data_IF_017953522427
#
_entry.id   IF_017953522427
#
_cell.length_a   1.000
_cell.length_b   1.000
_cell.length_c   1.000
_cell.angle_alpha   90.00
_cell.angle_beta   90.00
_cell.angle_gamma   90.00
#
_symmetry.space_group_name_H-M   'P 1'
#
loop_
_entity.id
_entity.type
_entity.pdbx_description
1 polymer ?
#
# COMPACT_ATOMS: atom_id res chain seq x y z
N UNK A 1 20.39 -7.33 -20.54
CA UNK A 1 19.95 -6.59 -18.69
C UNK A 1 18.75 -5.83 -19.27
N UNK A 2 17.85 -6.48 -18.24
CA UNK A 2 16.39 -5.92 -18.84
C UNK A 2 16.32 -4.61 -18.86
N UNK A 3 15.35 -3.88 -19.07
CA UNK A 3 15.07 -2.05 -19.37
C UNK A 3 15.37 -1.57 -17.57
N UNK A 4 15.30 -0.34 -17.64
CA UNK A 4 15.28 0.35 -16.51
C UNK A 4 13.95 0.08 -15.79
N UNK A 5 12.95 0.01 -16.75
CA UNK A 5 11.09 0.22 -16.52
C UNK A 5 10.75 -1.56 -16.79
N UNK A 6 11.75 -2.20 -17.01
CA UNK A 6 11.21 -3.92 -16.62
C UNK A 6 11.82 -3.88 -15.34
N UNK A 7 13.10 -3.58 -14.89
CA UNK A 7 13.29 -3.98 -13.47
C UNK A 7 12.61 -2.77 -12.40
N UNK A 8 11.61 -1.48 -12.74
CA UNK A 8 11.26 -1.17 -11.74
C UNK A 8 10.21 -1.62 -11.20
N UNK A 9 9.37 -2.55 -12.40
CA UNK A 9 8.44 -3.48 -12.07
C UNK A 9 8.44 -4.68 -11.39
N UNK A 10 10.14 -4.86 -11.98
CA UNK A 10 10.57 -6.70 -10.67
C UNK A 10 10.76 -6.12 -9.75
N UNK A 11 11.43 -4.73 -9.52
CA UNK A 11 11.43 -4.75 -7.77
C UNK A 11 9.95 -3.88 -6.96
N UNK A 12 8.96 -3.60 -8.05
CA UNK A 12 7.82 -3.42 -7.43
C UNK A 12 7.29 -5.07 -6.92
N UNK A 13 7.30 -5.85 -7.81
CA UNK A 13 6.53 -6.98 -7.24
C UNK A 13 7.06 -7.62 -6.16
N UNK A 14 8.47 -7.86 -6.26
CA UNK A 14 9.38 -8.53 -5.34
C UNK A 14 8.87 -7.03 -3.47
N UNK A 15 8.99 -6.38 -3.95
CA UNK A 15 8.61 -5.35 -2.48
C UNK A 15 7.16 -5.48 -2.22
N UNK A 16 6.31 -5.63 -3.01
CA UNK A 16 4.61 -6.70 -2.42
C UNK A 16 4.76 -7.74 -1.54
N UNK A 17 5.66 -8.34 -1.88
CA UNK A 17 6.30 -9.77 -0.77
C UNK A 17 6.18 -8.72 0.80
N UNK A 18 5.22 -9.18 1.40
CA UNK A 18 4.96 -8.78 2.93
C UNK A 18 6.35 -9.16 3.94
N UNK A 19 6.89 -8.09 4.78
CA UNK A 19 7.84 -8.17 5.26
C UNK A 19 7.88 -7.37 6.61
N UNK A 20 8.54 -8.00 7.74
CA UNK A 20 8.50 -7.66 8.97
C UNK A 20 8.72 -6.23 9.12
N UNK A 21 9.92 -5.54 8.31
CA UNK A 21 10.20 -4.29 8.28
C UNK A 21 9.58 -3.44 7.25
N UNK A 22 9.39 -2.24 6.78
CA UNK A 22 9.25 -1.90 6.16
C UNK A 22 10.64 -1.24 5.64
N UNK A 23 10.65 -2.30 4.21
CA UNK A 23 11.81 -1.65 2.97
C UNK A 23 11.48 -1.11 1.94
N UNK A 24 12.85 -0.75 1.12
CA UNK A 24 12.55 -0.36 0.13
C UNK A 24 14.19 -0.40 -0.75
N UNK A 25 13.43 -0.25 -1.80
CA UNK A 25 14.72 -0.72 -2.94
C UNK A 25 14.97 0.92 -3.94
N UNK A 26 16.17 0.43 -4.15
CA UNK A 26 16.77 1.69 -5.16
C UNK A 26 18.12 0.78 -6.08
N UNK A 27 17.39 0.51 -7.64
CA UNK A 27 18.31 0.29 -8.58
C UNK A 27 19.10 2.11 -9.04
N UNK A 28 20.47 1.06 -8.73
CA UNK A 28 21.84 2.15 -8.94
C UNK A 28 22.55 1.47 -10.63
N UNK A 29 21.91 0.44 -10.97
CA UNK A 29 21.90 0.06 -12.43
C UNK A 29 23.65 -1.73 -11.98
N UNK A 30 24.58 -1.01 -11.87
CA UNK A 30 25.56 -1.77 -10.97
C UNK A 30 25.58 -2.81 -9.43
N UNK A 31 24.03 -1.92 -8.93
CA UNK A 31 24.28 -2.50 -7.47
C UNK A 31 22.63 -2.20 -7.42
N UNK A 32 22.38 -2.84 -6.56
CA UNK A 32 20.65 -2.47 -5.79
C UNK A 32 20.95 -2.46 -4.40
N UNK A 33 20.19 -1.23 -3.67
CA UNK A 33 20.42 -0.71 -2.46
C UNK A 33 19.29 -1.11 -2.07
N UNK A 34 18.96 -1.58 -0.59
CA UNK A 34 18.04 -2.39 0.08
C UNK A 34 18.31 -1.41 1.42
N UNK A 35 17.11 -0.54 1.66
CA UNK A 35 17.17 -0.11 3.14
C UNK A 35 16.27 -0.22 3.65
N UNK A 36 16.20 0.12 5.37
CA UNK A 36 15.00 0.22 5.72
C UNK A 36 14.47 1.40 6.55
N UNK A 37 13.07 1.44 7.38
CA UNK A 37 13.43 2.44 8.40
C UNK A 37 13.22 2.25 9.72
N UNK A 38 13.18 0.70 10.05
CA UNK A 38 13.45 0.27 11.20
C UNK A 38 14.86 0.37 12.21
N UNK A 39 15.03 0.91 13.23
CA UNK A 39 15.23 1.16 14.47
C UNK A 39 16.59 0.14 14.80
N UNK A 40 15.78 -0.96 15.37
CA UNK A 40 15.90 -2.12 15.54
C UNK A 40 17.51 -2.70 14.77
N UNK A 41 17.59 -4.17 15.26
CA UNK A 41 18.87 -5.23 14.71
C UNK A 41 18.46 -5.85 13.75
N UNK A 42 18.54 -5.23 12.12
CA UNK A 42 18.26 -5.88 11.48
C UNK A 42 18.97 -6.22 10.41
N UNK A 43 20.38 -6.14 10.96
CA UNK A 43 21.64 -6.76 10.52
C UNK A 43 21.45 -8.19 10.77
N UNK A 44 20.98 -8.18 12.29
CA UNK A 44 20.99 -9.72 12.88
C UNK A 44 20.31 -10.39 11.85
N UNK A 45 18.80 -9.90 11.82
CA UNK A 45 17.93 -10.07 11.11
C UNK A 45 18.21 -11.19 9.56
N UNK A 46 19.05 -10.51 8.53
CA UNK A 46 19.26 -10.27 7.59
C UNK A 46 20.32 -11.56 7.76
N UNK A 47 20.98 -11.51 8.56
CA UNK A 47 22.31 -13.18 8.22
C UNK A 47 21.40 -14.29 9.35
N UNK A 48 20.43 -13.80 9.95
CA UNK A 48 19.44 -15.07 9.91
C UNK A 48 18.93 -15.93 8.74
N UNK A 49 18.13 -14.93 8.29
CA UNK A 49 17.60 -15.17 6.89
C UNK A 49 18.62 -16.14 6.10
N UNK A 50 19.50 -15.45 5.72
CA UNK A 50 21.02 -15.83 5.16
C UNK A 50 21.04 -17.51 5.56
N UNK A 51 21.24 -17.54 6.51
CA UNK A 51 22.08 -18.47 7.17
C UNK A 51 21.09 -19.59 6.92
N UNK A 52 19.89 -19.58 7.46
CA UNK A 52 19.14 -20.77 7.27
C UNK A 52 19.13 -20.51 5.60
N UNK A 53 18.97 -20.11 4.34
CA UNK A 53 18.55 -20.16 2.83
C UNK A 53 20.06 -20.52 2.72
N UNK A 54 21.17 -20.52 3.22
CA UNK A 54 22.53 -20.78 2.56
C UNK A 54 23.06 -21.02 3.81
N UNK A 55 23.21 -22.40 4.06
CA UNK A 55 23.85 -23.19 6.04
C UNK A 55 25.50 -22.93 5.15
N UNK A 56 25.79 -23.23 4.10
CA UNK A 56 27.11 -23.80 3.72
C UNK A 56 27.60 -22.47 3.78
N UNK A 57 27.14 -21.13 3.63
CA UNK A 57 28.02 -20.28 3.23
C UNK A 57 29.07 -19.53 3.91
N UNK A 58 30.12 -19.37 3.87
CA UNK A 58 31.14 -18.92 4.99
C UNK A 58 30.95 -17.35 4.69
N UNK A 59 30.48 -16.29 5.78
CA UNK A 59 30.58 -14.59 5.64
C UNK A 59 31.59 -13.96 5.45
N UNK A 60 32.27 -12.71 5.11
CA UNK A 60 33.51 -12.19 5.99
C UNK A 60 32.64 -11.08 6.36
N UNK A 61 33.31 -10.75 8.35
CA UNK A 61 32.90 -9.76 8.82
C UNK A 61 34.52 -8.82 8.48
N UNK A 62 33.93 -7.73 8.26
CA UNK A 62 35.46 -6.68 8.48
C UNK A 62 34.70 -5.51 9.01
N UNK A 63 34.97 -4.54 9.87
CA UNK A 63 34.73 -3.80 10.43
C UNK A 63 32.70 -3.71 10.47
N UNK A 64 32.69 -2.48 10.25
CA UNK A 64 31.09 -2.69 10.30
C UNK A 64 30.15 -3.25 9.03
N UNK A 65 30.90 -3.95 8.44
CA UNK A 65 30.48 -4.71 6.99
C UNK A 65 30.34 -6.02 6.85
N UNK A 66 29.76 -6.76 6.89
CA UNK A 66 29.36 -8.38 6.97
C UNK A 66 29.15 -8.53 4.81
N UNK A 67 29.93 -9.30 4.84
CA UNK A 67 29.64 -9.90 2.80
C UNK A 67 29.54 -11.24 2.88
N UNK A 68 28.67 -11.35 2.26
CA UNK A 68 27.72 -12.44 2.07
C UNK A 68 27.96 -12.97 0.38
N UNK A 69 28.08 -14.22 0.14
CA UNK A 69 28.31 -14.35 -1.41
C UNK A 69 27.18 -15.55 -1.97
N UNK A 70 25.62 -15.30 -1.87
CA UNK A 70 24.99 -16.55 -2.21
C UNK A 70 25.32 -17.14 -3.39
N UNK A 71 25.18 -16.24 -4.27
CA UNK A 71 25.67 -17.45 -5.97
C UNK A 71 27.03 -16.88 -6.43
N UNK A 72 27.48 -17.53 -7.17
CA UNK A 72 28.82 -17.26 -8.57
C UNK A 72 28.20 -15.44 -8.93
N UNK A 73 29.31 -14.78 -8.83
CA UNK A 73 28.85 -13.17 -9.45
C UNK A 73 28.29 -12.87 -8.76
N UNK A 74 27.49 -13.15 -7.60
CA UNK A 74 26.96 -11.79 -6.74
C UNK A 74 27.89 -11.72 -5.42
N UNK A 75 27.47 -10.19 -5.05
CA UNK A 75 27.69 -10.00 -3.76
C UNK A 75 26.93 -9.08 -2.79
N UNK A 76 26.68 -9.90 -1.75
CA UNK A 76 25.80 -8.94 -1.00
C UNK A 76 26.83 -8.20 0.26
N UNK A 77 26.51 -7.19 0.77
CA UNK A 77 27.17 -6.31 1.34
C UNK A 77 26.20 -5.32 2.67
N UNK A 78 25.85 -6.25 3.85
CA UNK A 78 25.29 -5.44 5.07
C UNK A 78 26.17 -4.57 5.72
N UNK A 79 25.65 -3.29 6.03
CA UNK A 79 26.80 -2.51 6.99
C UNK A 79 25.60 -2.35 8.19
N UNK A 80 26.37 -2.92 9.19
CA UNK A 80 25.71 -2.65 10.80
C UNK A 80 25.38 -1.26 11.18
N UNK A 81 26.12 -0.29 10.95
CA UNK A 81 25.88 1.28 11.16
C UNK A 81 24.71 1.73 10.39
N UNK A 82 24.61 1.40 9.15
CA UNK A 82 23.70 2.57 8.41
C UNK A 82 22.40 1.24 8.32
N UNK A 83 22.57 0.07 8.77
CA UNK A 83 21.83 -0.97 8.38
C UNK A 83 21.16 -0.92 6.77
N UNK A 84 21.83 -1.18 5.87
CA UNK A 84 21.93 -0.34 4.29
C UNK A 84 22.49 -1.58 4.22
N UNK A 85 21.22 -2.72 3.24
CA UNK A 85 22.28 -4.04 2.26
C UNK A 85 22.46 -2.99 0.63
N UNK A 86 23.98 -3.62 0.66
CA UNK A 86 23.86 -3.60 -1.11
C UNK A 86 24.00 -5.00 -1.93
N UNK A 87 23.84 -5.11 -3.09
CA UNK A 87 23.81 -6.52 -3.32
C UNK A 87 24.17 -6.45 -5.03
N UNK A 88 24.87 -6.73 -5.31
CA UNK A 88 25.91 -6.05 -6.55
C UNK A 88 26.95 -7.49 -6.90
N UNK A 89 27.27 -7.01 -8.30
CA UNK A 89 28.35 -8.26 -9.43
C UNK A 89 27.27 -8.44 -10.03
N UNK A 90 28.20 -8.93 -11.59
CA UNK A 90 27.40 -9.43 -12.62
C UNK A 90 26.32 -10.46 -13.09
N UNK A 91 26.10 -11.08 -11.63
CA UNK A 91 24.50 -11.64 -11.35
C UNK A 91 23.74 -11.23 -10.81
N UNK A 92 23.82 -10.06 -10.29
CA UNK A 92 22.90 -9.73 -8.93
C UNK A 92 21.49 -9.16 -9.94
N UNK A 93 21.13 -9.25 -10.44
CA UNK A 93 19.91 -8.63 -11.12
C UNK A 93 19.21 -10.12 -11.23
N UNK A 94 20.46 -11.36 -12.02
CA UNK A 94 19.63 -12.54 -12.21
C UNK A 94 19.76 -13.34 -10.44
N UNK A 95 19.93 -12.92 -9.79
CA UNK A 95 20.05 -13.66 -8.55
C UNK A 95 18.40 -12.69 -7.98
N UNK A 96 18.42 -11.60 -7.89
CA UNK A 96 17.33 -10.67 -7.12
C UNK A 96 15.88 -11.27 -7.98
N UNK A 97 15.70 -11.67 -8.87
CA UNK A 97 14.45 -12.38 -9.87
C UNK A 97 14.08 -13.52 -8.88
N UNK A 98 15.38 -14.40 -8.99
CA UNK A 98 15.47 -15.81 -9.05
C UNK A 98 14.89 -16.37 -7.20
N UNK A 99 15.31 -15.10 -6.77
CA UNK A 99 15.54 -15.69 -5.08
C UNK A 99 15.24 -14.82 -3.89
N UNK A 100 15.25 -13.14 -4.47
CA UNK A 100 15.06 -12.58 -3.11
C UNK A 100 13.78 -12.50 -2.63
N UNK A 101 12.37 -12.43 -3.38
CA UNK A 101 11.44 -13.06 -2.82
C UNK A 101 11.55 -14.40 -1.71
N UNK A 102 12.05 -15.44 -1.96
CA UNK A 102 12.13 -16.47 -1.50
C UNK A 102 13.19 -16.18 -0.07
N UNK A 103 13.88 -14.64 -0.22
CA UNK A 103 14.79 -14.18 0.94
C UNK A 103 13.51 -13.37 1.89
N UNK A 104 12.55 -12.89 0.83
CA UNK A 104 11.79 -12.07 2.19
C UNK A 104 10.59 -13.34 3.01
N UNK A 105 10.66 -13.60 2.10
CA UNK A 105 9.43 -15.32 2.52
C UNK A 105 9.43 -16.14 3.79
N UNK A 106 11.41 -16.37 3.48
CA UNK A 106 12.09 -16.74 4.78
C UNK A 106 12.32 -15.91 6.16
N UNK A 107 12.27 -14.75 6.19
CA UNK A 107 12.02 -13.68 6.97
C UNK A 107 10.88 -13.37 7.42
N UNK A 108 10.00 -13.72 6.61
CA UNK A 108 8.47 -13.71 7.24
C UNK A 108 8.38 -14.59 8.65
N UNK A 109 8.80 -16.27 7.87
CA UNK A 109 8.48 -17.20 8.60
C UNK A 109 9.35 -17.24 10.11
N UNK A 110 9.97 -16.55 9.53
CA UNK A 110 11.07 -16.29 11.16
C UNK A 110 10.71 -15.40 11.87
N UNK A 111 9.78 -14.33 11.55
CA UNK A 111 9.68 -13.46 12.72
C UNK A 111 7.79 -14.06 13.01
N UNK A 112 7.01 -14.55 12.39
CA UNK A 112 5.99 -15.48 12.56
C UNK A 112 6.28 -16.22 14.20
N UNK A 113 7.38 -16.72 14.17
CA UNK A 113 8.03 -18.01 15.48
C UNK A 113 8.58 -16.72 16.42
N UNK A 114 8.61 -15.65 16.58
CA UNK A 114 9.34 -14.30 17.12
C UNK A 114 8.50 -13.74 17.99
N UNK A 115 7.18 -13.02 16.95
CA UNK A 115 6.36 -11.80 17.86
C UNK A 115 4.59 -11.80 17.83
N UNK A 116 3.93 -12.53 18.66
CA UNK A 116 2.71 -11.93 19.26
C UNK A 116 2.69 -10.23 19.69
N UNK A 117 3.41 -9.89 19.47
CA UNK A 117 3.79 -8.09 20.07
C UNK A 117 4.49 -7.34 19.00
N UNK A 118 4.14 -6.56 18.26
CA UNK A 118 4.39 -5.46 18.06
C UNK A 118 3.66 -4.86 16.97
N UNK A 119 2.61 -3.69 16.77
CA UNK A 119 2.53 -3.15 15.91
C UNK A 119 2.72 -2.58 14.95
N UNK A 120 1.40 -2.68 13.43
CA UNK A 120 2.10 -2.07 12.53
C UNK A 120 3.24 -0.40 12.37
N UNK A 121 4.16 -0.62 11.53
CA UNK A 121 5.29 -0.01 11.41
C UNK A 121 4.89 1.94 11.36
N UNK A 122 5.32 2.81 12.37
CA UNK A 122 5.26 3.83 12.48
C UNK A 122 6.28 4.56 11.19
N UNK A 123 5.69 4.44 10.45
CA UNK A 123 6.55 4.83 9.19
C UNK A 123 6.42 6.02 8.54
N UNK A 124 7.08 6.95 7.52
CA UNK A 124 6.46 8.28 7.11
C UNK A 124 5.37 8.64 6.49
N UNK A 125 4.54 7.44 5.81
CA UNK A 125 3.10 7.82 5.45
C UNK A 125 2.57 7.64 6.48
N UNK A 126 2.50 7.02 7.53
CA UNK A 126 1.47 7.09 8.46
C UNK A 126 0.99 8.35 9.15
N UNK A 127 2.22 9.01 9.47
CA UNK A 127 2.08 10.38 10.04
C UNK A 127 1.83 11.23 8.74
N UNK A 128 2.19 11.20 7.55
CA UNK A 128 1.68 11.65 6.42
C UNK A 128 0.10 11.75 6.47
N UNK A 129 0.05 10.59 6.66
CA UNK A 129 -2.12 10.39 6.76
C UNK A 129 -2.72 10.64 7.86
N UNK A 130 -1.53 11.43 8.93
CA UNK A 130 -2.15 11.72 10.14
C UNK A 130 -3.16 10.55 10.84
N UNK A 131 -2.75 9.08 10.99
CA UNK A 131 -3.58 7.95 11.30
C UNK A 131 -2.86 8.10 12.87
N UNK A 132 -1.62 8.67 12.71
CA UNK A 132 -1.49 8.88 14.80
C UNK A 132 -2.53 9.98 15.40
N UNK A 133 -3.01 10.53 14.69
CA UNK A 133 -3.61 12.05 15.42
C UNK A 133 -5.17 11.31 15.58
N UNK A 134 -5.67 10.29 14.37
CA UNK A 134 -6.93 9.77 14.61
C UNK A 134 -6.83 8.86 15.66
N UNK A 135 -7.00 9.21 16.95
CA UNK A 135 -6.93 8.15 18.40
C UNK A 135 -8.72 7.71 18.12
N UNK A 136 -9.40 8.26 17.92
CA UNK A 136 -10.57 7.60 17.55
C UNK A 136 -11.32 6.27 16.73
N UNK A 137 -10.96 5.41 17.28
CA UNK A 137 -11.39 4.06 16.73
C UNK A 137 -12.25 4.09 15.70
N UNK A 138 -12.29 3.47 14.39
CA UNK A 138 -13.47 3.25 13.01
C UNK A 138 -14.51 3.32 14.04
N UNK A 139 -14.76 2.32 15.15
CA UNK A 139 -16.10 2.24 15.75
C UNK A 139 -16.57 3.72 16.24
N UNK A 140 -15.64 4.32 17.17
CA UNK A 140 -16.12 5.26 17.32
C UNK A 140 -17.40 6.45 16.37
N UNK A 141 -16.54 6.22 15.02
CA UNK A 141 -16.41 7.22 14.35
C UNK A 141 -17.89 6.62 13.62
N UNK A 142 -18.34 5.51 13.56
CA UNK A 142 -19.49 4.38 13.00
C UNK A 142 -20.61 4.86 14.29
N UNK A 143 -19.78 4.72 15.29
CA UNK A 143 -21.32 5.46 16.25
C UNK A 143 -21.70 6.31 16.45
N UNK A 144 -21.28 7.74 15.77
CA UNK A 144 -21.48 8.92 15.73
C UNK A 144 -23.24 9.17 14.15
N UNK A 145 -22.96 7.68 13.48
CA UNK A 145 -23.96 7.63 12.08
C UNK A 145 -25.25 6.68 13.11
N UNK A 146 -26.45 7.81 12.80
CA UNK A 146 -27.25 7.96 13.47
C UNK A 146 -27.90 6.41 12.85
N UNK A 147 -29.01 5.59 13.35
CA UNK A 147 -29.64 4.28 13.02
C UNK A 147 -30.08 4.75 11.75
N UNK A 148 -30.41 4.21 10.36
CA UNK A 148 -30.70 4.47 9.00
C UNK A 148 -29.72 5.83 8.30
N UNK A 149 -29.03 5.95 8.92
CA UNK A 149 -27.96 7.50 8.10
C UNK A 149 -28.20 8.95 8.74
N UNK A 150 -27.79 9.65 8.47
CA UNK A 150 -27.23 11.10 9.02
C UNK A 150 -26.96 11.58 8.51
N UNK A 151 -27.04 13.16 8.19
CA UNK A 151 -26.56 14.30 7.44
C UNK A 151 -24.72 15.12 8.40
N UNK A 152 -23.90 14.45 7.81
CA UNK A 152 -22.57 14.47 8.04
C UNK A 152 -21.93 15.40 7.77
N UNK A 153 -20.98 16.42 8.28
CA UNK A 153 -19.77 17.20 7.59
C UNK A 153 -18.46 16.81 7.63
N UNK A 154 -17.53 17.39 6.44
CA UNK A 154 -17.23 17.04 5.39
C UNK A 154 -16.01 16.56 5.78
N UNK A 155 -15.38 16.66 7.30
CA UNK A 155 -14.70 16.95 7.94
C UNK A 155 -14.57 15.29 8.51
N UNK A 156 -15.62 15.02 8.83
CA UNK A 156 -15.96 13.88 9.60
C UNK A 156 -16.53 12.69 8.19
N UNK A 157 -16.84 12.84 6.82
CA UNK A 157 -16.61 11.87 6.45
C UNK A 157 -15.55 11.97 5.62
N UNK A 158 -14.55 12.44 5.78
CA UNK A 158 -13.08 12.48 5.27
C UNK A 158 -12.89 11.55 6.37
N UNK A 159 -12.52 11.83 7.68
CA UNK A 159 -12.16 10.98 8.98
C UNK A 159 -12.50 9.44 8.73
N UNK A 160 -13.80 9.34 8.68
CA UNK A 160 -14.91 7.78 8.33
C UNK A 160 -14.24 7.27 6.88
N UNK A 161 -13.99 7.90 5.84
CA UNK A 161 -13.67 7.08 5.07
C UNK A 161 -12.35 6.39 4.60
N UNK A 162 -11.42 7.15 5.38
CA UNK A 162 -10.13 6.89 5.47
C UNK A 162 -9.62 6.15 6.63
N UNK A 163 -10.38 5.96 7.55
CA UNK A 163 -10.61 5.07 8.80
C UNK A 163 -10.81 3.80 8.27
N UNK A 164 -11.85 3.94 7.74
CA UNK A 164 -12.55 2.63 6.99
C UNK A 164 -11.65 2.00 5.94
N UNK A 165 -10.65 2.31 5.46
CA UNK A 165 -10.61 1.87 4.09
C UNK A 165 -8.64 1.05 4.55
N UNK A 166 -8.36 2.15 5.52
CA UNK A 166 -7.46 1.33 6.56
C UNK A 166 -7.75 0.11 6.69
N UNK A 167 -8.48 0.50 7.86
CA UNK A 167 -8.80 -1.05 8.63
C UNK A 167 -9.26 -2.03 7.35
N UNK A 168 -9.97 -1.91 6.58
CA UNK A 168 -10.30 -2.95 5.53
C UNK A 168 -9.04 -3.52 4.92
N UNK A 169 -8.11 -2.28 4.53
CA UNK A 169 -6.70 -2.57 3.94
C UNK A 169 -6.35 -3.95 4.93
N UNK A 170 -5.79 -3.40 6.31
CA UNK A 170 -5.18 -3.66 7.43
C UNK A 170 -5.89 -5.46 7.61
N UNK A 171 -7.04 -5.65 7.66
CA UNK A 171 -7.33 -6.93 7.88
C UNK A 171 -7.53 -8.20 6.39
N UNK A 172 -7.25 -6.72 5.30
CA UNK A 172 -6.98 -7.93 3.85
C UNK A 172 -8.16 -8.35 3.26
N UNK A 173 -9.19 -7.30 3.47
CA UNK A 173 -10.10 -7.33 2.34
C UNK A 173 -10.23 -7.19 1.03
N UNK A 174 -11.16 -7.26 0.03
CA UNK A 174 -11.61 -7.02 -1.21
C UNK A 174 -12.40 -5.41 -0.73
N UNK A 175 -11.78 -4.59 -1.68
CA UNK A 175 -12.15 -2.76 -1.32
C UNK A 175 -12.38 -2.64 -2.40
N UNK A 176 -13.61 -2.16 -2.33
CA UNK A 176 -14.40 -1.16 -3.78
C UNK A 176 -14.62 0.30 -3.42
N UNK A 177 -13.53 0.99 -4.27
CA UNK A 177 -14.00 2.56 -4.20
C UNK A 177 -14.97 3.08 -5.57
N UNK A 178 -16.51 3.26 -5.29
CA UNK A 178 -16.89 3.65 -6.28
C UNK A 178 -17.64 4.91 -6.35
N UNK A 179 -17.09 5.95 -7.22
CA UNK A 179 -17.29 7.21 -7.34
C UNK A 179 -17.41 7.98 -8.80
N UNK A 180 -18.38 8.85 -8.83
CA UNK A 180 -18.37 9.76 -10.23
C UNK A 180 -17.42 10.33 -10.25
N UNK A 181 -16.52 11.04 -9.73
CA UNK A 181 -15.43 12.28 -9.19
C UNK A 181 -14.72 11.85 -8.07
N UNK A 182 -13.46 11.53 -8.57
CA UNK A 182 -11.58 11.52 -7.69
C UNK A 182 -11.07 12.47 -8.09
N UNK A 183 -10.14 13.75 -7.12
CA UNK A 183 -9.52 14.41 -7.65
C UNK A 183 -8.09 13.77 -6.68
N UNK A 184 -6.88 14.45 -7.57
CA UNK A 184 -5.65 13.97 -7.14
C UNK A 184 -5.20 13.76 -5.59
N UNK A 185 -5.72 14.33 -5.02
CA UNK A 185 -5.40 14.45 -3.45
C UNK A 185 -5.86 13.12 -2.92
N UNK A 186 -7.33 12.88 -2.95
CA UNK A 186 -8.23 12.06 -2.50
C UNK A 186 -7.41 10.36 -3.49
N UNK A 187 -7.22 10.56 -4.62
CA UNK A 187 -6.46 8.83 -5.00
C UNK A 187 -5.09 8.94 -4.74
N UNK A 188 -3.97 10.43 -4.48
CA UNK A 188 -2.96 10.07 -3.91
C UNK A 188 -2.98 9.17 -2.27
N UNK A 189 -3.97 9.26 -1.15
CA UNK A 189 -4.25 8.93 0.16
C UNK A 189 -4.54 7.39 -0.21
N UNK A 190 -5.50 7.20 -1.14
CA UNK A 190 -5.43 6.10 -1.53
C UNK A 190 -4.10 4.68 -2.05
N UNK A 191 -3.26 5.67 -2.71
CA UNK A 191 -2.23 5.21 -3.12
C UNK A 191 -1.13 4.96 -1.55
N UNK A 192 -1.21 5.68 -0.89
CA UNK A 192 -0.29 5.74 0.27
C UNK A 192 -1.27 4.74 1.72
N UNK A 193 -2.41 4.44 1.49
CA UNK A 193 -3.03 3.32 2.20
C UNK A 193 -2.81 2.12 1.90
N UNK A 194 -3.06 1.83 0.48
CA UNK A 194 -2.06 0.41 0.19
C UNK A 194 -1.17 0.52 0.13
N UNK A 195 -0.19 1.27 0.16
CA UNK A 195 1.16 0.79 0.22
C UNK A 195 1.90 0.34 1.71
N UNK A 196 0.88 1.32 2.63
CA UNK A 196 1.04 1.10 4.43
C UNK A 196 0.18 -0.40 4.62
N UNK A 197 -0.75 -0.40 4.06
CA UNK A 197 -0.78 -2.06 4.14
C UNK A 197 -0.39 -3.03 2.91
N UNK A 198 0.45 -2.90 2.16
CA UNK A 198 0.81 -4.15 1.25
C UNK A 198 1.17 -5.43 1.71
N UNK A 199 0.83 -5.50 2.81
CA UNK A 199 1.53 -6.99 3.25
C UNK A 199 0.39 -7.75 4.00
N UNK A 200 -0.75 -7.19 3.43
CA UNK A 200 -2.15 -7.66 4.22
C UNK A 200 -3.31 -8.59 3.41
N UNK A 201 -2.39 -8.62 2.05
CA UNK A 201 -2.95 -9.43 1.16
C UNK A 201 -5.08 -8.72 0.60
N UNK A 202 -4.87 -7.32 0.75
CA UNK A 202 -6.20 -7.09 0.35
C UNK A 202 -6.17 -6.53 -1.06
N UNK A 203 -7.15 -6.48 -1.61
CA UNK A 203 -7.30 -6.52 -3.02
C UNK A 203 -8.56 -4.82 -3.21
N UNK A 204 -8.12 -3.79 -3.80
CA UNK A 204 -8.07 -3.11 -4.27
C UNK A 204 -9.08 -2.20 -5.84
N UNK A 205 -10.88 -2.03 -5.91
CA UNK A 205 -10.98 -1.74 -7.49
C UNK A 205 -11.77 -0.10 -7.23
N UNK A 206 -11.37 0.72 -7.94
CA UNK A 206 -11.40 1.83 -8.15
C UNK A 206 -12.59 2.19 -9.42
N UNK A 207 -14.01 2.11 -9.14
CA UNK A 207 -15.13 2.44 -9.90
C UNK A 207 -14.87 4.11 -10.00
N UNK A 208 -15.21 4.04 -11.58
CA UNK A 208 -15.34 5.45 -11.96
C UNK A 208 -15.78 5.56 -13.22
N UNK A 209 -16.34 6.77 -13.73
CA UNK A 209 -16.68 6.88 -14.80
C UNK A 209 -15.03 7.18 -15.77
N UNK A 210 -15.21 6.80 -17.15
CA UNK A 210 -13.86 7.41 -17.86
C UNK A 210 -13.62 8.88 -18.07
N UNK A 211 -14.89 9.69 -18.34
CA UNK A 211 -15.12 11.36 -18.51
C UNK A 211 -15.29 11.42 -16.83
N UNK A 212 -15.53 12.55 -16.34
CA UNK A 212 -15.78 12.89 -15.02
C UNK A 212 -16.97 13.94 -15.62
N UNK A 213 -18.07 13.99 -14.71
CA UNK A 213 -18.74 15.37 -15.08
C UNK A 213 -18.37 16.53 -15.37
N UNK A 214 -17.17 16.82 -15.74
CA UNK A 214 -16.52 18.19 -16.36
C UNK A 214 -15.37 17.78 -17.27
N UNK A 215 -15.91 16.51 -18.02
CA UNK A 215 -15.52 16.39 -19.19
C UNK A 215 -14.08 15.70 -19.21
N UNK A 216 -12.94 16.13 -18.05
CA UNK A 216 -11.91 16.05 -17.21
C UNK A 216 -11.64 14.17 -17.66
N UNK A 217 -11.03 13.52 -18.06
CA UNK A 217 -10.48 12.10 -18.19
C UNK A 217 -9.49 11.81 -16.53
N UNK A 218 -10.51 10.28 -16.26
CA UNK A 218 -9.39 10.10 -15.56
C UNK A 218 -8.03 9.86 -15.50
N UNK A 219 -7.42 9.72 -16.89
CA UNK A 219 -5.96 10.05 -17.31
C UNK A 219 -5.47 10.57 -16.44
N UNK A 220 -5.89 11.87 -16.49
CA UNK A 220 -5.33 13.54 -16.45
C UNK A 220 -5.18 13.47 -14.59
N UNK A 221 -6.14 12.84 -14.08
CA UNK A 221 -6.33 13.11 -12.72
C UNK A 221 -4.93 11.91 -12.25
N UNK A 222 -5.19 10.68 -12.71
CA UNK A 222 -3.76 9.61 -12.49
C UNK A 222 -2.71 10.29 -12.70
N UNK A 223 -2.13 11.15 -13.94
CA UNK A 223 -1.00 11.60 -14.01
C UNK A 223 -0.68 12.66 -13.35
N UNK A 224 -1.57 13.40 -12.59
CA UNK A 224 -1.43 14.48 -11.70
C UNK A 224 -0.79 13.93 -10.58
N UNK A 225 -1.36 12.98 -10.00
CA UNK A 225 -1.39 12.04 -8.85
C UNK A 225 0.10 11.50 -8.56
N UNK A 226 0.40 10.73 -9.93
CA UNK A 226 1.51 10.20 -9.99
C UNK A 226 2.70 11.48 -10.07
N UNK A 227 2.65 12.56 -10.31
CA UNK A 227 3.73 14.08 -10.45
C UNK A 227 3.92 13.94 -9.10
N UNK A 228 2.44 14.63 -7.77
CA UNK A 228 2.43 14.80 -6.62
C UNK A 228 3.21 13.63 -6.04
N UNK A 229 3.05 12.08 -6.33
CA UNK A 229 3.80 11.34 -5.31
C UNK A 229 5.65 11.22 -5.36
N UNK A 230 6.06 11.57 -6.96
CA UNK A 230 7.28 11.76 -7.01
C UNK A 230 7.81 13.48 -6.40
N UNK A 231 7.02 14.35 -6.31
CA UNK A 231 7.31 15.44 -5.57
C UNK A 231 7.13 15.72 -3.77
N UNK A 232 5.87 14.75 -3.32
CA UNK A 232 5.77 15.14 -2.27
C UNK A 232 6.92 14.57 -1.03
N UNK A 233 7.41 15.30 -0.31
CA UNK A 233 8.65 15.16 0.40
C UNK A 233 8.28 15.05 2.23
N UNK A 234 8.84 14.24 3.06
CA UNK A 234 8.65 14.68 4.21
C UNK A 234 9.18 15.97 5.18
N UNK A 235 8.00 16.32 5.74
CA UNK A 235 8.26 17.63 5.88
C UNK A 235 9.48 17.79 7.00
N UNK A 236 9.92 16.97 8.08
CA UNK A 236 11.44 17.21 8.32
C UNK A 236 12.40 16.63 8.08
N UNK A 237 12.75 15.87 6.98
CA UNK A 237 13.64 15.37 6.36
C UNK A 237 13.87 15.72 5.16
N UNK A 238 13.03 16.19 4.18
CA UNK A 238 12.67 16.95 2.83
C UNK A 238 13.11 15.28 2.11
N UNK A 239 13.17 14.20 2.48
CA UNK A 239 13.42 12.83 1.66
C UNK A 239 11.92 13.21 1.25
N UNK A 240 11.97 12.05 0.28
CA UNK A 240 11.12 11.58 -0.80
C UNK A 240 9.92 10.92 0.03
N UNK A 241 9.02 11.02 0.20
CA UNK A 241 7.97 10.46 1.07
C UNK A 241 7.61 8.88 0.40
N UNK A 242 7.72 8.57 -0.50
CA UNK A 242 7.21 7.39 -1.92
C UNK A 242 8.47 7.25 -2.78
N UNK A 243 8.90 6.13 -2.62
CA UNK A 243 9.95 5.69 -3.89
C UNK A 243 9.41 5.22 -4.96
N UNK A 244 9.90 5.07 -6.34
CA UNK A 244 9.69 5.11 -8.03
C UNK A 244 8.94 3.77 -7.73
N UNK A 245 9.61 2.70 -6.88
CA UNK A 245 8.91 1.20 -6.62
C UNK A 245 8.22 1.07 -5.72
N UNK A 246 7.86 2.08 -4.57
CA UNK A 246 6.90 1.58 -3.95
C UNK A 246 5.40 2.28 -4.46
N UNK A 247 5.51 3.64 -5.54
CA UNK A 247 4.67 3.76 -6.35
C UNK A 247 4.54 3.04 -7.89
N UNK A 248 5.10 2.72 -8.35
CA UNK A 248 4.87 1.30 -9.21
C UNK A 248 4.03 0.29 -8.31
N UNK A 249 4.21 -0.30 -7.76
CA UNK A 249 3.38 -1.01 -6.82
C UNK A 249 2.13 -0.70 -6.65
N UNK A 250 1.90 0.67 -6.19
CA UNK A 250 0.53 0.97 -5.89
C UNK A 250 -0.37 1.35 -7.65
N UNK A 251 0.23 1.19 -8.57
CA UNK A 251 -0.26 1.75 -9.88
C UNK A 251 -0.76 0.72 -10.10
N UNK A 252 0.46 -0.64 -10.14
CA UNK A 252 -0.10 -1.92 -10.66
C UNK A 252 -1.28 -2.86 -9.88
N UNK A 253 -1.08 -2.33 -8.48
CA UNK A 253 -2.11 -3.06 -7.42
C UNK A 253 -3.80 -2.48 -7.49
N UNK A 254 -3.84 -1.31 -8.21
CA UNK A 254 -4.92 -0.82 -8.13
C UNK A 254 -5.79 -0.82 -9.04
N UNK A 255 -7.19 -1.86 -9.51
CA UNK A 255 -7.62 -2.27 -10.46
C UNK A 255 -8.72 -1.04 -10.65
N UNK A 256 -9.02 -0.47 -12.04
CA UNK A 256 -9.61 0.54 -12.32
C UNK A 256 -10.48 0.09 -13.74
N UNK A 257 -11.72 -0.07 -13.53
CA UNK A 257 -13.00 0.24 -13.83
C UNK A 257 -13.89 0.81 -14.34
N UNK A 258 -13.72 1.23 -15.59
CA UNK A 258 -14.06 2.29 -16.04
C UNK A 258 -16.37 2.00 -16.61
N UNK A 259 -16.99 2.86 -15.24
CA UNK A 259 -18.60 2.62 -15.94
C UNK A 259 -19.40 4.11 -15.73
N UNK A 260 -20.51 4.22 -16.27
CA UNK A 260 -21.27 5.15 -16.23
C UNK A 260 -22.19 5.35 -15.34
N UNK A 261 -21.79 6.01 -13.64
CA UNK A 261 -22.68 5.92 -13.27
C UNK A 261 -22.92 7.12 -11.95
N UNK A 262 -24.02 7.34 -11.29
CA UNK A 262 -23.99 8.49 -10.31
C UNK A 262 -23.99 8.23 -9.03
N UNK A 263 -24.11 7.10 -8.38
CA UNK A 263 -23.74 6.87 -7.29
C UNK A 263 -22.88 6.80 -6.46
N UNK A 264 -22.67 6.87 -5.26
CA UNK A 264 -21.43 6.87 -4.97
C UNK A 264 -21.19 6.17 -3.35
N UNK A 265 -20.38 5.21 -2.74
CA UNK A 265 -19.89 4.85 -2.20
C UNK A 265 -18.79 3.78 -1.63
N UNK A 266 -18.13 3.41 -1.07
CA UNK A 266 -17.09 2.81 -0.62
C UNK A 266 -17.30 1.24 0.05
N UNK A 267 -16.91 0.32 -0.20
CA UNK A 267 -17.40 -1.23 0.37
C UNK A 267 -16.44 -1.79 0.29
N UNK A 268 -16.27 -3.21 1.68
CA UNK A 268 -15.70 -3.70 1.42
C UNK A 268 -16.62 -5.47 1.68
N UNK A 269 -15.29 -6.83 1.60
CA UNK A 269 -15.11 -7.59 1.56
C UNK A 269 -14.82 -8.79 2.15
N UNK A 270 -14.97 -9.34 2.99
CA UNK A 270 -13.80 -10.84 3.43
C UNK A 270 -14.79 -12.02 3.75
N UNK A 271 -14.81 -13.17 3.47
CA UNK A 271 -15.55 -14.38 3.55
C UNK A 271 -16.64 -14.15 2.93
N UNK A 272 -17.75 -14.54 4.10
CA UNK A 272 -19.22 -14.07 3.86
C UNK A 272 -19.83 -12.89 4.65
N UNK A 273 -18.83 -12.05 5.16
CA UNK A 273 -19.17 -10.91 5.68
C UNK A 273 -18.79 -9.33 4.86
N UNK A 274 -19.76 -8.25 4.52
CA UNK A 274 -19.34 -7.49 4.29
C UNK A 274 -19.92 -6.04 4.23
N UNK A 275 -19.66 -4.49 3.88
CA UNK A 275 -19.63 -3.49 4.54
C UNK A 275 -19.95 -2.51 3.94
N UNK A 276 -20.75 -1.96 3.73
CA UNK A 276 -20.77 -0.51 2.77
C UNK A 276 -21.45 0.98 3.43
N UNK A 277 -20.61 1.43 3.06
CA UNK A 277 -20.27 3.30 3.52
C UNK A 277 -20.96 3.99 1.98
N UNK A 278 -22.27 3.94 2.02
CA UNK A 278 -23.19 5.28 1.28
C UNK A 278 -22.75 6.50 1.60
N UNK A 279 -22.50 7.51 0.74
CA UNK A 279 -22.61 8.60 0.61
C UNK A 279 -22.97 9.83 -0.46
N UNK A 280 -23.29 10.92 -0.33
CA UNK A 280 -23.87 11.95 -1.46
C UNK A 280 -22.27 12.59 -1.49
N UNK A 281 -21.48 12.59 -0.58
CA UNK A 281 -20.31 13.15 -1.12
C UNK A 281 -18.96 12.50 -1.93
N UNK A 282 -18.56 12.99 -3.14
CA UNK A 282 -17.66 12.33 -4.14
C UNK A 282 -16.90 12.77 -3.45
N UNK A 283 -15.41 11.90 -3.47
CA UNK A 283 -14.27 11.79 -3.27
C UNK A 283 -13.25 13.12 -4.15
N UNK A 284 -13.78 13.88 -3.99
CA UNK A 284 -13.66 15.31 -4.78
C UNK A 284 -13.65 16.54 -3.46
N UNK A 285 -12.27 17.58 -3.44
CA UNK A 285 -12.23 18.58 -2.77
C UNK A 285 -13.32 19.24 -2.14
N UNK A 286 -14.10 19.61 -3.32
CA UNK A 286 -15.76 20.43 -3.60
C UNK A 286 -16.72 19.85 -2.49
N UNK A 287 -16.31 18.59 -1.90
CA UNK A 287 -17.06 18.15 -0.84
C UNK A 287 -16.28 18.10 0.48
N UNK A 288 -15.24 18.29 0.21
CA UNK A 288 -14.21 17.99 1.39
C UNK A 288 -13.46 19.55 2.23
N UNK A 289 -13.78 20.56 1.16
CA UNK A 289 -13.01 21.98 1.63
C UNK A 289 -13.95 22.82 2.14
N UNK A 290 -14.96 22.32 1.24
CA UNK A 290 -16.69 23.58 1.42
C UNK A 290 -17.11 22.92 2.44
N UNK A 291 -17.77 23.57 3.40
CA UNK A 291 -18.61 23.82 4.65
C UNK A 291 -20.05 22.52 4.29
N UNK A 292 -19.83 21.78 3.73
CA UNK A 292 -21.15 20.83 3.14
C UNK A 292 -21.31 20.12 3.36
N UNK A 293 -22.32 19.80 3.83
CA UNK A 293 -23.32 18.57 4.57
C UNK A 293 -23.66 17.39 3.67
N UNK A 294 -23.47 16.48 4.27
CA UNK A 294 -23.91 15.71 2.73
C UNK A 294 -24.05 13.92 3.90
N UNK A 295 -25.37 13.44 3.12
CA UNK A 295 -25.91 12.63 3.46
C UNK A 295 -24.69 10.70 3.77
N UNK A 296 -24.80 10.17 4.54
CA UNK A 296 -23.82 9.06 5.15
C UNK A 296 -24.79 8.00 5.67
N UNK A 297 -24.72 6.76 5.28
CA UNK A 297 -25.58 5.69 5.51
C UNK A 297 -24.03 4.48 5.83
N UNK A 298 -24.30 3.98 7.16
CA UNK A 298 -23.37 2.25 7.01
C UNK A 298 -23.99 1.10 7.25
N UNK A 299 -23.91 -0.12 6.16
CA UNK A 299 -24.57 -1.13 6.61
C UNK A 299 -23.76 -2.23 6.78
N UNK A 300 -23.82 -3.26 7.23
CA UNK A 300 -23.29 -4.67 7.58
C UNK A 300 -24.34 -5.32 6.46
N UNK A 301 -23.93 -6.15 5.69
CA UNK A 301 -24.93 -7.00 4.97
C UNK A 301 -23.77 -8.39 4.80
N UNK A 302 -24.23 -9.49 4.15
CA UNK A 302 -23.59 -10.53 3.35
C UNK A 302 -22.70 -10.44 2.66
N UNK A 303 -21.90 -11.18 1.73
CA UNK A 303 -21.09 -10.83 0.71
C UNK A 303 -21.74 -10.77 -0.74
N UNK A 304 -22.88 -11.89 -0.86
CA UNK A 304 -23.57 -12.10 -1.46
C UNK A 304 -24.50 -11.03 -1.76
N UNK A 305 -25.27 -9.95 -1.19
CA UNK A 305 -25.80 -9.32 -1.47
C UNK A 305 -25.48 -7.69 -1.68
N UNK A 306 -23.88 -7.85 -1.19
CA UNK A 306 -23.27 -6.92 -1.87
C UNK A 306 -23.14 -6.68 -3.17
N UNK A 307 -22.69 -8.18 -3.57
CA UNK A 307 -22.16 -8.65 -5.42
C UNK A 307 -23.49 -8.16 -5.95
N UNK A 308 -24.91 -8.48 -5.19
CA UNK A 308 -26.23 -8.54 -6.40
C UNK A 308 -26.21 -7.45 -6.46
N UNK A 309 -26.39 -6.31 -5.16
CA UNK A 309 -27.23 -4.93 -5.28
C UNK A 309 -26.41 -4.02 -5.68
N UNK A 310 -24.99 -4.02 -5.42
CA UNK A 310 -23.82 -3.28 -5.42
C UNK A 310 -22.70 -3.14 -6.62
N UNK A 311 -22.36 -4.24 -6.64
CA UNK A 311 -21.34 -4.27 -7.46
C UNK A 311 -21.87 -5.16 -8.64
N UNK A 312 -22.51 -5.73 -9.07
CA UNK A 312 -23.22 -6.43 -10.15
C UNK A 312 -23.87 -5.36 -11.28
N UNK A 313 -24.54 -4.43 -10.75
CA UNK A 313 -25.10 -3.15 -11.36
C UNK A 313 -24.35 -2.31 -12.33
N UNK A 314 -22.87 -2.53 -11.78
CA UNK A 314 -22.03 -1.85 -11.95
C UNK A 314 -21.24 -2.22 -12.99
N UNK A 315 -21.66 -3.68 -13.47
CA UNK A 315 -20.43 -4.50 -14.66
C UNK A 315 -19.55 -4.90 -13.82
N UNK A 316 -19.28 -4.68 -12.09
CA UNK A 316 -17.81 -5.13 -11.42
C UNK A 316 -18.42 -6.32 -11.03
N UNK A 317 -17.75 -7.79 -12.11
CA UNK A 317 -17.45 -8.96 -12.23
C UNK A 317 -16.36 -9.13 -11.14
N UNK A 318 -16.37 -9.96 -9.97
CA UNK A 318 -15.47 -9.92 -9.69
C UNK A 318 -14.34 -10.65 -10.63
N UNK A 319 -13.67 -10.12 -10.62
CA UNK A 319 -12.18 -10.77 -11.60
C UNK A 319 -11.44 -11.23 -10.60
N UNK A 320 -11.98 -12.30 -11.31
CA UNK A 320 -10.81 -13.98 -11.15
C UNK A 320 -10.09 -14.23 -9.59
N UNK A 321 -11.02 -14.98 -8.82
CA UNK A 321 -10.06 -15.19 -7.65
C UNK A 321 -8.80 -16.21 -8.18
#
# INVERSE_FOLDING_TARGET
MPSKKDRARVLSQIWGTPTPFDIDFFDKGNEIVVTTHYKGDVVTFWMEVYKRLYPELTYREKADIIKIKPAPGVTIKLNKRSSIMKISGKGHWIWMLDSFTEVLEQGNADMRELDEVHSVSDNSVTRYLQLDKNVEEVQDLLDMIPEGGGIMQHDFIMRLWKSLIDDWFGCGANVHIVTPRIDEERLFQVFLLMIRNKGTAFNVSLCIPEKGPGGEKFKKTLETTVRMMKKTRTPRTQKRLVSDVKMQWALENLTVHHENFSTNFIAAFKDDEAEVLTTTAHFHKSHFHTFKKDNVCYNKLPTTDLKRNYLFPLGVTTVNL
#
